data_IF_547028103726
#
_entry.id   IF_547028103726
#
_cell.length_a   1.000
_cell.length_b   1.000
_cell.length_c   1.000
_cell.angle_alpha   90.00
_cell.angle_beta   90.00
_cell.angle_gamma   90.00
#
_symmetry.space_group_name_H-M   'P 1'
#
loop_
_entity.id
_entity.type
_entity.pdbx_description
1 polymer ?
#
# COMPACT_ATOMS: atom_id res chain seq x y z
N UNK A 1 2.63 30.59 -32.71
CA UNK A 1 2.19 29.52 -31.34
C UNK A 1 1.28 28.98 -31.16
N UNK A 2 0.84 27.73 -30.62
CA UNK A 2 -0.05 26.81 -30.18
C UNK A 2 -1.10 27.35 -29.27
N UNK A 3 -2.08 27.12 -29.70
CA UNK A 3 -3.39 27.61 -29.00
C UNK A 3 -3.32 27.10 -27.38
N UNK A 4 -2.67 25.77 -27.80
CA UNK A 4 -3.00 24.99 -26.53
C UNK A 4 -1.86 24.88 -25.48
N UNK A 5 -1.19 25.19 -25.35
CA UNK A 5 -0.33 25.57 -24.28
C UNK A 5 -0.52 25.46 -22.48
N UNK A 6 -1.10 26.76 -22.57
CA UNK A 6 -2.16 27.03 -21.41
C UNK A 6 -2.62 26.07 -20.86
N UNK A 7 -3.90 25.94 -21.63
CA UNK A 7 -4.96 25.46 -21.10
C UNK A 7 -4.04 23.24 -20.51
N UNK A 8 -3.12 23.27 -21.05
CA UNK A 8 -2.12 21.82 -21.14
C UNK A 8 -1.48 21.89 -19.76
N UNK A 9 -1.10 22.74 -19.75
CA UNK A 9 -0.34 23.20 -18.00
C UNK A 9 -0.77 23.20 -17.17
N UNK A 10 -2.14 23.49 -17.50
CA UNK A 10 -3.21 23.42 -16.00
C UNK A 10 -3.57 22.59 -16.05
N UNK A 11 -4.01 21.83 -16.89
CA UNK A 11 -4.39 20.09 -16.98
C UNK A 11 -2.91 19.47 -16.42
N UNK A 12 -2.05 19.81 -16.38
CA UNK A 12 -0.77 18.44 -15.93
C UNK A 12 -0.60 19.11 -14.99
N UNK A 13 -0.88 20.50 -14.00
CA UNK A 13 -0.74 20.61 -12.52
C UNK A 13 -1.65 20.27 -11.85
N UNK A 14 -3.28 19.95 -12.16
CA UNK A 14 -4.06 19.76 -11.63
C UNK A 14 -3.81 17.73 -11.64
N UNK A 15 -3.60 17.35 -12.83
CA UNK A 15 -3.29 15.79 -12.48
C UNK A 15 -1.78 15.64 -11.69
N UNK A 16 -1.03 16.60 -11.44
CA UNK A 16 -0.25 16.56 -10.59
C UNK A 16 -0.55 16.48 -8.85
N UNK A 17 -1.52 17.31 -8.75
CA UNK A 17 -2.15 17.70 -7.93
C UNK A 17 -2.72 16.00 -7.33
N UNK A 18 -4.04 15.89 -8.20
CA UNK A 18 -4.77 14.70 -7.85
C UNK A 18 -3.60 13.34 -7.64
N UNK A 19 -2.42 13.18 -8.26
CA UNK A 19 -1.73 12.39 -7.77
C UNK A 19 -1.11 12.27 -6.53
N UNK A 20 -0.71 13.62 -6.36
CA UNK A 20 -0.42 13.81 -4.84
C UNK A 20 -1.03 13.61 -4.06
N UNK A 21 -2.55 14.06 -4.09
CA UNK A 21 -3.22 13.92 -2.43
C UNK A 21 -4.31 12.54 -2.89
N UNK A 22 -4.01 11.37 -3.69
CA UNK A 22 -4.66 10.39 -3.86
C UNK A 22 -3.62 9.77 -3.04
N UNK A 23 -2.25 9.68 -2.93
CA UNK A 23 -0.97 9.10 -2.80
C UNK A 23 -0.76 9.58 -1.19
N UNK A 24 -1.08 10.70 -0.96
CA UNK A 24 -1.04 11.09 0.62
C UNK A 24 -2.16 10.56 1.69
N UNK A 25 -3.88 10.11 0.96
CA UNK A 25 -4.97 9.59 1.48
C UNK A 25 -4.50 7.88 1.74
N UNK A 26 -3.99 7.37 0.25
CA UNK A 26 -3.41 6.28 0.70
C UNK A 26 -1.96 5.87 1.66
N UNK A 27 -1.27 6.85 1.39
CA UNK A 27 -0.41 6.95 2.68
C UNK A 27 -0.77 6.73 4.00
N UNK A 28 -2.34 8.06 4.10
CA UNK A 28 -2.51 7.98 5.47
C UNK A 28 -3.36 6.32 6.28
N UNK A 29 -4.39 5.74 5.00
CA UNK A 29 -5.48 4.90 5.21
C UNK A 29 -5.40 3.78 4.67
N UNK A 30 -3.71 3.49 3.77
CA UNK A 30 -4.36 2.49 3.13
C UNK A 30 -3.80 0.86 3.76
N UNK A 31 -2.58 0.78 5.12
CA UNK A 31 -2.88 0.14 5.69
C UNK A 31 -2.94 -0.09 7.26
N UNK A 32 -4.35 0.91 7.61
CA UNK A 32 -4.86 0.87 8.71
C UNK A 32 -5.83 -0.56 8.77
N UNK A 33 -6.15 -0.77 10.26
CA UNK A 33 -7.32 -2.12 10.43
C UNK A 33 -8.30 -1.27 9.64
N UNK A 34 -9.22 -2.21 8.82
CA UNK A 34 -10.39 -1.78 8.68
C UNK A 34 -10.76 -0.79 7.26
N UNK A 35 -9.48 -0.29 6.83
CA UNK A 35 -9.33 0.43 5.44
C UNK A 35 -9.61 -0.25 4.30
N UNK A 36 -9.72 0.51 3.18
CA UNK A 36 -10.13 -0.13 1.72
C UNK A 36 -8.53 -0.84 1.02
N UNK A 37 -9.08 -1.64 0.84
CA UNK A 37 -7.67 -2.75 0.20
C UNK A 37 -7.35 -1.52 -0.47
N UNK A 38 -8.21 -1.11 -1.60
CA UNK A 38 -7.67 -0.38 -2.64
C UNK A 38 -6.58 0.59 -2.64
N UNK A 39 -6.85 1.16 -1.43
CA UNK A 39 -5.98 2.01 -0.56
C UNK A 39 -4.72 2.00 -0.43
N UNK A 40 -4.64 0.15 0.22
CA UNK A 40 -3.30 -0.48 0.11
C UNK A 40 -2.64 -0.82 -0.98
N UNK A 41 -2.97 -0.82 -2.31
CA UNK A 41 -2.69 -1.15 -3.59
C UNK A 41 -2.05 0.30 -3.78
N UNK A 42 -2.71 1.19 -4.00
CA UNK A 42 -2.23 2.38 -4.23
C UNK A 42 -1.21 2.95 -3.23
N UNK A 43 -1.34 2.51 -2.30
CA UNK A 43 -0.15 2.62 -0.94
C UNK A 43 1.29 2.47 -1.57
N UNK A 44 0.87 0.65 -1.76
CA UNK A 44 2.14 0.44 -3.25
C UNK A 44 2.92 0.93 -4.38
N UNK A 45 2.21 1.73 -4.91
CA UNK A 45 2.32 2.66 -5.92
C UNK A 45 3.10 3.99 -5.77
N UNK A 46 3.22 4.56 -4.14
CA UNK A 46 2.98 5.41 -3.94
C UNK A 46 4.62 5.91 -4.51
N UNK A 47 5.49 5.62 -4.61
CA UNK A 47 6.82 5.85 -5.41
C UNK A 47 6.73 6.25 -6.94
N UNK A 48 6.17 5.73 -7.42
CA UNK A 48 5.67 5.82 -8.99
C UNK A 48 4.54 6.83 -9.11
N UNK A 49 3.58 6.82 -8.11
CA UNK A 49 2.44 8.07 -8.37
C UNK A 49 3.89 9.61 -7.83
N UNK A 50 4.24 9.68 -6.91
CA UNK A 50 5.62 11.01 -6.54
C UNK A 50 6.27 11.17 -7.89
N UNK A 51 6.82 10.32 -8.54
CA UNK A 51 7.77 10.15 -10.10
C UNK A 51 6.80 10.97 -10.90
N UNK A 52 5.58 10.61 -10.73
CA UNK A 52 4.82 10.79 -12.27
C UNK A 52 3.88 12.18 -11.81
N UNK A 53 4.04 12.83 -10.74
CA UNK A 53 3.38 13.68 -10.22
C UNK A 53 4.96 15.21 -10.74
N UNK A 54 5.80 14.48 -10.19
CA UNK A 54 7.18 15.50 -10.46
C UNK A 54 7.30 15.95 -11.99
N UNK A 55 7.51 14.12 -13.21
CA UNK A 55 7.28 14.89 -13.85
C UNK A 55 6.37 15.62 -14.42
N UNK A 56 4.92 16.05 -14.41
CA UNK A 56 4.08 16.35 -14.90
C UNK A 56 4.09 17.74 -14.65
N UNK A 57 4.88 17.88 -13.14
CA UNK A 57 4.86 19.40 -12.42
C UNK A 57 6.30 20.12 -13.79
N UNK A 58 7.35 19.29 -13.55
CA UNK A 58 8.09 20.03 -14.50
C UNK A 58 7.40 20.11 -15.90
N UNK A 59 6.54 19.12 -16.93
CA UNK A 59 6.05 19.50 -18.16
C UNK A 59 5.52 20.42 -17.71
N UNK A 60 4.75 20.65 -16.82
CA UNK A 60 3.54 21.86 -16.73
C UNK A 60 4.17 23.26 -16.75
N UNK A 61 5.20 23.45 -15.79
CA UNK A 61 6.46 24.69 -16.01
C UNK A 61 7.33 25.18 -16.92
N UNK A 62 7.22 23.47 -18.19
CA UNK A 62 7.86 23.74 -19.16
C UNK A 62 6.94 24.76 -20.26
N UNK A 63 5.64 23.99 -20.36
CA UNK A 63 4.75 24.26 -20.99
C UNK A 63 4.14 25.58 -21.05
N UNK A 64 4.02 26.18 -19.98
CA UNK A 64 3.03 27.39 -18.93
C UNK A 64 3.92 28.37 -19.39
N UNK A 65 5.22 27.86 -19.42
CA UNK A 65 6.09 29.85 -19.47
C UNK A 65 6.30 30.15 -21.04
N UNK A 66 5.91 31.28 -21.74
CA UNK A 66 6.24 31.58 -23.07
C UNK A 66 7.82 32.21 -23.25
N UNK A 67 8.96 32.57 -22.03
CA UNK A 67 10.07 33.11 -22.56
C UNK A 67 10.79 31.72 -21.86
N UNK A 68 12.08 31.43 -22.46
CA UNK A 68 13.23 30.56 -22.11
C UNK A 68 13.50 30.72 -20.63
N UNK A 69 13.93 31.74 -20.11
CA UNK A 69 14.69 32.06 -19.12
C UNK A 69 13.26 31.60 -17.93
N UNK A 70 12.13 31.96 -17.88
CA UNK A 70 11.02 31.74 -17.03
C UNK A 70 10.69 30.39 -16.82
N UNK A 71 10.94 29.53 -17.77
CA UNK A 71 10.56 27.89 -17.80
C UNK A 71 11.71 27.51 -17.27
N UNK A 72 12.89 27.88 -17.56
CA UNK A 72 14.20 27.02 -16.82
C UNK A 72 14.31 27.69 -14.81
N UNK A 73 13.56 28.85 -15.02
CA UNK A 73 13.84 29.49 -13.49
C UNK A 73 12.35 28.45 -12.57
N UNK A 74 11.33 28.37 -13.27
CA UNK A 74 10.32 27.10 -12.99
C UNK A 74 10.40 25.66 -12.67
N UNK A 75 11.23 25.35 -13.93
CA UNK A 75 11.33 23.83 -13.76
C UNK A 75 12.72 23.93 -13.21
N UNK A 76 13.71 24.12 -12.81
CA UNK A 76 14.60 23.82 -12.57
C UNK A 76 14.49 23.57 -10.71
N UNK A 77 14.16 24.71 -9.83
CA UNK A 77 13.86 24.62 -8.51
C UNK A 77 12.93 23.32 -8.66
N UNK A 78 12.06 22.49 -9.02
CA UNK A 78 10.93 21.65 -9.10
C UNK A 78 12.15 20.61 -9.07
N UNK A 79 13.33 20.44 -10.00
CA UNK A 79 13.58 19.32 -10.69
C UNK A 79 14.80 18.94 -9.63
N UNK A 80 15.42 20.36 -9.01
CA UNK A 80 16.82 20.00 -8.07
C UNK A 80 16.50 19.74 -6.57
N UNK A 81 14.87 19.67 -6.45
CA UNK A 81 14.63 19.54 -5.31
C UNK A 81 13.53 18.16 -5.11
N UNK A 82 12.45 18.51 -5.94
CA UNK A 82 11.78 16.77 -6.30
C UNK A 82 12.55 15.54 -6.65
N UNK A 83 13.84 15.70 -7.55
CA UNK A 83 14.57 14.35 -7.68
C UNK A 83 15.22 13.92 -6.52
N UNK A 84 15.72 14.83 -5.77
CA UNK A 84 16.69 14.18 -4.64
C UNK A 84 15.36 13.73 -3.56
N UNK A 85 14.09 14.33 -3.30
CA UNK A 85 13.51 13.77 -2.43
C UNK A 85 12.90 12.72 -2.81
N UNK A 86 12.76 12.29 -4.15
CA UNK A 86 12.33 11.11 -4.32
C UNK A 86 12.89 9.99 -4.87
N UNK A 87 14.41 10.47 -4.72
CA UNK A 87 15.41 9.20 -4.74
C UNK A 87 15.68 8.69 -3.15
N UNK A 88 15.49 9.67 -2.24
CA UNK A 88 15.08 9.09 -1.08
C UNK A 88 14.09 8.07 -0.94
N UNK A 89 12.77 8.80 -1.27
CA UNK A 89 11.81 8.20 -0.88
C UNK A 89 11.59 6.69 -1.53
N UNK A 90 12.81 6.78 -2.69
CA UNK A 90 12.66 5.61 -3.33
C UNK A 90 13.58 4.54 -2.70
N UNK A 91 14.58 4.74 -2.36
CA UNK A 91 15.33 4.11 -1.62
C UNK A 91 15.64 3.58 -0.10
N UNK A 92 14.29 4.78 0.52
CA UNK A 92 13.46 3.84 1.63
C UNK A 92 12.48 2.99 1.21
N UNK A 93 11.64 3.19 0.19
CA UNK A 93 10.65 1.92 0.06
C UNK A 93 11.33 0.70 -0.43
N UNK A 94 12.61 1.29 -0.92
CA UNK A 94 13.32 -0.28 -1.41
C UNK A 94 13.88 -1.17 -0.17
N UNK A 95 14.26 -0.45 0.97
CA UNK A 95 14.95 -0.57 2.38
C UNK A 95 13.37 -1.33 3.13
N UNK A 96 12.24 -0.81 2.89
CA UNK A 96 11.15 -1.22 3.86
C UNK A 96 10.80 -2.96 4.01
N UNK A 97 11.12 -3.17 2.72
CA UNK A 97 10.76 -4.78 2.38
C UNK A 97 9.49 -4.84 1.39
N UNK A 98 9.34 -5.14 0.67
CA UNK A 98 7.65 -5.26 -0.01
C UNK A 98 7.55 -6.24 0.67
N UNK A 99 5.76 -6.40 1.19
CA UNK A 99 4.60 -7.02 1.16
C UNK A 99 4.66 -8.21 0.65
N UNK A 100 4.55 -9.20 -0.06
CA UNK A 100 4.48 -9.78 -0.86
C UNK A 100 3.52 -10.70 -0.57
N UNK A 101 2.18 -10.95 -1.11
CA UNK A 101 1.12 -11.67 -0.98
C UNK A 101 1.50 -13.19 -1.40
N UNK A 102 1.47 -14.00 -0.18
CA UNK A 102 1.93 -15.25 -0.29
C UNK A 102 0.68 -15.92 -0.86
N UNK A 103 -0.56 -16.05 0.15
CA UNK A 103 -1.22 -16.99 -0.20
C UNK A 103 -2.79 -16.33 0.34
N UNK A 104 -4.03 -16.66 -0.96
CA UNK A 104 -5.26 -16.09 -0.18
C UNK A 104 -5.69 -17.41 -0.73
N UNK A 105 -7.21 -17.66 0.23
CA UNK A 105 -8.09 -18.41 0.87
C UNK A 105 -9.32 -17.48 1.00
N UNK A 106 -10.28 -18.46 -0.07
CA UNK A 106 -11.45 -17.91 0.08
C UNK A 106 -12.63 -18.68 1.53
N UNK A 107 -12.88 -17.48 1.90
CA UNK A 107 -13.74 -18.45 3.66
C UNK A 107 -14.87 -19.47 2.60
N UNK A 108 -15.01 -20.60 3.43
CA UNK A 108 -15.79 -22.26 3.03
C UNK A 108 -17.29 -21.07 3.03
N UNK A 109 -17.89 -21.52 1.74
CA UNK A 109 -19.86 -21.36 2.13
C UNK A 109 -19.43 -19.42 2.14
N UNK A 110 -18.89 -18.69 1.97
CA UNK A 110 -18.70 -17.16 1.39
C UNK A 110 -17.79 -16.71 0.66
N UNK A 111 -18.53 -16.18 -0.16
CA UNK A 111 -17.32 -15.67 -1.86
C UNK A 111 -17.07 -13.77 -1.30
N UNK A 112 -17.77 -13.17 0.15
CA UNK A 112 -17.23 -11.85 0.39
C UNK A 112 -16.61 -11.99 1.27
N UNK A 113 -15.28 -13.08 1.55
CA UNK A 113 -14.68 -13.23 2.70
C UNK A 113 -13.55 -14.27 2.04
N UNK A 114 -11.87 -13.08 2.17
CA UNK A 114 -10.98 -14.19 1.94
C UNK A 114 -9.77 -13.69 3.00
N UNK A 115 -9.02 -14.84 3.53
CA UNK A 115 -7.98 -15.00 4.18
C UNK A 115 -6.51 -14.34 3.27
N UNK A 116 -5.64 -13.72 3.61
CA UNK A 116 -4.54 -13.00 2.81
C UNK A 116 -3.70 -13.64 3.93
N UNK A 117 -2.52 -13.96 3.21
CA UNK A 117 -1.07 -13.71 4.18
C UNK A 117 -0.17 -13.34 3.59
N UNK A 118 0.05 -12.11 3.67
CA UNK A 118 1.27 -11.40 3.26
C UNK A 118 2.89 -11.79 3.68
N UNK A 119 4.53 -12.04 2.99
CA UNK A 119 5.09 -12.11 3.81
C UNK A 119 5.50 -11.30 3.38
N UNK A 120 6.26 -10.26 4.19
CA UNK A 120 6.83 -8.99 4.60
C UNK A 120 8.74 -9.47 4.74
N UNK A 121 9.43 -8.68 4.55
CA UNK A 121 11.21 -9.19 5.24
C UNK A 121 11.50 -7.52 5.85
N UNK A 122 11.99 -7.96 7.18
CA UNK A 122 12.41 -6.82 7.72
C UNK A 122 14.33 -7.29 7.44
N UNK A 123 14.92 -7.01 6.20
CA UNK A 123 15.69 -6.93 6.02
C UNK A 123 16.51 -8.51 5.94
N UNK A 124 16.50 -8.87 7.15
CA UNK A 124 17.14 -10.15 7.83
C UNK A 124 16.04 -11.17 7.89
N UNK A 125 15.18 -11.25 8.88
CA UNK A 125 13.75 -11.86 9.59
C UNK A 125 12.47 -11.48 8.92
N UNK A 126 12.39 -13.29 8.41
CA UNK A 126 10.79 -12.74 7.55
C UNK A 126 9.56 -12.38 8.34
N UNK A 127 8.83 -11.95 8.36
CA UNK A 127 7.47 -11.18 8.97
C UNK A 127 6.17 -11.96 8.19
N UNK A 128 5.32 -11.89 8.82
CA UNK A 128 3.97 -12.77 8.21
C UNK A 128 2.77 -11.81 8.85
N UNK A 129 1.70 -11.28 7.79
CA UNK A 129 0.98 -10.66 8.45
C UNK A 129 -0.44 -11.31 7.50
N UNK A 130 -1.45 -11.56 8.49
CA UNK A 130 -2.40 -12.25 8.39
C UNK A 130 -3.78 -11.46 8.41
N UNK A 131 -4.09 -11.22 7.30
CA UNK A 131 -5.66 -10.37 7.21
C UNK A 131 -6.84 -11.24 6.71
N UNK A 132 -8.04 -10.26 7.06
CA UNK A 132 -9.02 -10.84 6.20
C UNK A 132 -9.52 -9.55 5.42
N UNK A 133 -9.72 -9.79 4.38
CA UNK A 133 -10.66 -8.72 3.33
C UNK A 133 -11.99 -9.63 3.25
N UNK A 134 -12.71 -8.40 3.25
CA UNK A 134 -14.40 -8.45 3.48
C UNK A 134 -14.79 -7.51 2.97
N UNK A 135 -15.86 -8.24 1.50
CA UNK A 135 -16.26 -7.17 0.27
C UNK A 135 -16.09 -7.43 -1.03
N UNK A 136 -16.33 -6.65 -1.69
CA UNK A 136 -16.64 -6.47 -3.09
C UNK A 136 -16.15 -5.51 -3.90
N UNK A 137 -14.85 -5.40 -4.81
CA UNK A 137 -14.60 -4.68 -5.47
C UNK A 137 -13.84 -3.55 -5.10
N UNK A 138 -14.34 -2.19 -5.11
CA UNK A 138 -13.65 -1.10 -4.68
C UNK A 138 -13.91 -0.89 -3.14
N UNK A 139 -14.91 -1.41 -2.57
CA UNK A 139 -15.34 -0.94 -1.08
C UNK A 139 -14.98 -2.38 -0.24
N UNK A 140 -13.73 -2.92 -0.70
CA UNK A 140 -13.33 -4.10 0.06
C UNK A 140 -12.28 -3.75 1.15
N UNK A 141 -13.01 -4.16 2.11
CA UNK A 141 -11.52 -3.64 3.84
C UNK A 141 -11.28 -4.72 4.24
N UNK A 142 -10.01 -4.50 4.29
CA UNK A 142 -8.52 -5.69 5.15
C UNK A 142 -9.38 -5.41 6.65
N UNK A 143 -8.69 -6.07 7.06
CA UNK A 143 -8.57 -6.48 9.11
C UNK A 143 -7.15 -7.33 9.46
N UNK A 144 -6.64 -6.90 10.09
CA UNK A 144 -5.07 -7.80 10.55
C UNK A 144 -5.69 -8.63 11.62
N UNK A 145 -5.39 -9.60 11.47
CA UNK A 145 -5.68 -10.89 12.03
C UNK A 145 -4.78 -11.89 12.85
N UNK A 146 -3.33 -10.76 12.63
CA UNK A 146 -2.11 -11.57 13.08
C UNK A 146 -1.12 -11.32 12.78
N UNK A 147 -0.43 -10.92 13.61
CA UNK A 147 1.22 -10.69 13.11
C UNK A 147 2.52 -11.44 13.58
N UNK A 148 3.16 -12.05 12.93
CA UNK A 148 4.59 -13.18 13.49
C UNK A 148 5.73 -12.44 13.11
N UNK A 149 6.25 -12.40 14.14
CA UNK A 149 7.70 -12.29 13.75
C UNK A 149 8.76 -13.69 13.92
N UNK A 150 9.42 -13.85 12.23
CA UNK A 150 10.00 -14.82 12.34
C UNK A 150 11.71 -15.00 13.00
N UNK A 151 11.99 -13.77 14.14
CA UNK A 151 13.36 -13.91 14.63
C UNK A 151 13.58 -15.18 15.30
N UNK A 152 12.53 -15.98 16.10
CA UNK A 152 12.64 -17.67 15.97
C UNK A 152 11.78 -18.20 15.51
N UNK A 153 12.13 -19.41 15.09
CA UNK A 153 12.20 -20.43 14.52
C UNK A 153 10.54 -20.79 14.76
N UNK A 154 10.54 -20.62 16.12
CA UNK A 154 9.53 -21.38 16.77
C UNK A 154 8.03 -20.18 16.27
N UNK A 155 8.24 -18.86 16.45
CA UNK A 155 7.56 -18.04 16.66
C UNK A 155 6.81 -17.62 14.56
N UNK A 156 7.55 -18.32 13.77
CA UNK A 156 7.58 -18.13 11.92
C UNK A 156 5.45 -18.50 11.99
N UNK A 157 5.34 -18.37 11.23
CA UNK A 157 3.70 -18.27 10.91
C UNK A 157 3.99 -19.71 9.70
N UNK A 158 3.14 -21.17 10.19
CA UNK A 158 3.56 -22.06 9.90
C UNK A 158 2.32 -22.53 8.81
N UNK A 159 1.17 -21.83 9.73
CA UNK A 159 -0.18 -22.29 8.69
C UNK A 159 -1.30 -21.44 9.38
N UNK A 160 -1.96 -20.84 8.33
CA UNK A 160 -3.16 -20.03 8.50
C UNK A 160 -4.25 -20.16 7.87
N UNK A 161 -5.53 -21.29 7.98
CA UNK A 161 -6.38 -21.79 7.45
C UNK A 161 -7.98 -21.10 8.42
N UNK A 162 -8.85 -21.01 7.08
CA UNK A 162 -10.16 -21.25 7.66
C UNK A 162 -10.13 -22.67 8.28
N UNK A 163 -11.32 -22.36 9.33
CA UNK A 163 -11.60 -23.85 10.22
C UNK A 163 -13.70 -23.81 10.10
N UNK A 164 -13.76 -22.72 9.72
CA UNK A 164 -15.10 -22.13 9.49
C UNK A 164 -15.10 -20.97 8.97
N UNK A 165 -16.57 -20.87 8.32
CA UNK A 165 -16.72 -19.48 7.33
C UNK A 165 -16.68 -18.50 8.18
N UNK A 166 -16.54 -18.62 9.62
CA UNK A 166 -15.98 -17.36 10.32
C UNK A 166 -15.08 -17.49 10.81
N UNK A 167 -14.23 -18.75 10.83
CA UNK A 167 -13.25 -18.64 11.78
C UNK A 167 -11.85 -19.36 11.32
N UNK A 168 -10.59 -18.46 11.97
CA UNK A 168 -9.62 -19.36 11.37
C UNK A 168 -8.75 -19.43 12.34
N UNK A 169 -7.80 -20.57 12.24
CA UNK A 169 -6.72 -21.38 13.26
C UNK A 169 -5.38 -20.83 12.35
N UNK A 170 -4.24 -19.98 13.29
CA UNK A 170 -3.22 -20.07 12.86
C UNK A 170 -2.34 -20.37 13.62
N UNK A 171 -1.53 -21.12 13.43
CA UNK A 171 -0.23 -21.93 13.86
C UNK A 171 0.97 -21.73 13.35
N UNK A 172 1.65 -21.62 14.62
CA UNK A 172 3.34 -21.24 14.76
C UNK A 172 4.17 -22.39 14.59
N UNK A 173 5.27 -22.59 13.34
CA UNK A 173 6.32 -23.33 13.64
C UNK A 173 6.63 -24.48 14.75
N UNK A 174 6.66 -23.18 15.98
CA UNK A 174 6.82 -24.17 17.24
C UNK A 174 5.22 -24.58 17.90
N UNK A 175 4.64 -24.73 17.19
CA UNK A 175 3.35 -25.66 17.52
C UNK A 175 2.24 -25.07 18.48
N UNK A 176 2.46 -23.55 18.62
CA UNK A 176 1.37 -23.01 18.94
C UNK A 176 -0.08 -22.77 17.94
N UNK A 177 -0.93 -22.96 18.49
CA UNK A 177 -2.40 -22.49 18.03
C UNK A 177 -3.06 -21.80 18.13
N UNK A 178 -3.58 -20.68 17.31
CA UNK A 178 -4.64 -19.58 18.20
C UNK A 178 -5.94 -19.65 17.15
N UNK A 179 -7.16 -19.66 17.72
CA UNK A 179 -8.24 -19.54 16.70
C UNK A 179 -9.16 -18.32 16.97
N UNK A 180 -9.02 -17.62 16.15
CA UNK A 180 -9.60 -16.25 15.79
C UNK A 180 -11.06 -16.27 15.12
N UNK A 181 -12.37 -15.63 15.99
CA UNK A 181 -13.27 -15.41 15.30
C UNK A 181 -13.76 -14.33 14.47
N UNK A 182 -14.51 -13.92 13.25
CA UNK A 182 -14.27 -13.06 12.24
C UNK A 182 -16.54 -12.83 12.88
N UNK A 183 -16.40 -11.91 13.37
CA UNK A 183 -17.58 -11.16 13.53
C UNK A 183 -18.14 -10.84 12.07
N UNK A 184 -19.63 -10.78 12.03
CA UNK A 184 -20.55 -10.29 10.59
C UNK A 184 -19.99 -9.17 9.69
N UNK A 185 -19.13 -8.12 10.33
CA UNK A 185 -18.68 -7.51 9.20
C UNK A 185 -17.44 -7.05 8.85
N UNK A 186 -16.86 -8.63 9.49
CA UNK A 186 -15.51 -8.57 8.79
C UNK A 186 -14.36 -8.27 9.45
N UNK A 187 -14.57 -7.61 11.23
CA UNK A 187 -13.43 -7.53 11.81
C UNK A 187 -13.17 -9.07 12.85
N UNK A 188 -12.13 -9.33 12.64
CA UNK A 188 -11.93 -10.40 14.02
C UNK A 188 -11.55 -9.88 15.11
N UNK A 189 -12.49 -10.91 16.07
CA UNK A 189 -12.79 -10.69 17.43
C UNK A 189 -11.23 -10.14 18.57
N UNK A 190 -10.14 -10.84 17.97
CA UNK A 190 -9.14 -10.29 18.62
C UNK A 190 -7.68 -10.31 17.58
N UNK A 191 -6.77 -9.62 17.63
CA UNK A 191 -5.75 -9.89 16.45
C UNK A 191 -4.84 -10.57 17.19
N UNK A 192 -4.05 -11.22 16.92
CA UNK A 192 -2.84 -12.01 17.25
C UNK A 192 -1.45 -11.30 17.41
N UNK A 193 -0.63 -11.70 17.66
CA UNK A 193 0.85 -10.80 18.18
C UNK A 193 1.61 -12.29 18.80
N UNK A 194 2.74 -12.74 17.73
CA UNK A 194 3.64 -13.66 18.38
C UNK A 194 4.96 -13.16 17.71
N UNK A 195 5.96 -12.39 18.83
CA UNK A 195 7.78 -12.18 18.31
C UNK A 195 8.57 -12.29 19.31
#
# INVERSE_FOLDING_TARGET
MAPYRRPLATALSAVAAVLVAVALIAYRWGGSDGGLVILNKVHGHFATMGWLALVFLIAAALLGAQRPYTRVALALPVAVLGVPVMTIFTMLSLLGGGQEQSESLGAPGREDRRLVVERGSAMIDPLWFVYVHQGEGLWERRWAVGYFNGDADDNELREAVWTAPDRIRLTTSGGVVEEVTITADGRPDRTVSVG
#
